data_IF_646163133598
#
_entry.id   IF_646163133598
#
_cell.length_a   1.000
_cell.length_b   1.000
_cell.length_c   1.000
_cell.angle_alpha   90.00
_cell.angle_beta   90.00
_cell.angle_gamma   90.00
#
_symmetry.space_group_name_H-M   'P 1'
#
loop_
_entity.id
_entity.type
_entity.pdbx_description
1 polymer ?
#
# COMPACT_ATOMS: atom_id res chain seq x y z
N UNK A 1 -17.41 13.87 -15.03
CA UNK A 1 -17.61 12.99 -13.67
C UNK A 1 -16.27 13.13 -13.58
N UNK A 2 -15.82 12.71 -12.23
CA UNK A 2 -14.71 12.36 -11.80
C UNK A 2 -14.75 10.79 -11.10
N UNK A 3 -13.82 10.14 -11.62
CA UNK A 3 -14.10 8.67 -11.29
C UNK A 3 -13.08 8.70 -10.04
N UNK A 4 -13.50 7.82 -8.94
CA UNK A 4 -12.41 7.93 -7.97
C UNK A 4 -11.75 6.36 -8.17
N UNK A 5 -10.60 5.67 -7.65
CA UNK A 5 -9.86 4.97 -7.57
C UNK A 5 -9.42 4.90 -5.81
N UNK A 6 -9.96 3.75 -5.46
CA UNK A 6 -9.70 3.40 -4.33
C UNK A 6 -8.71 2.35 -3.98
N UNK A 7 -7.25 2.38 -3.64
CA UNK A 7 -6.38 0.87 -2.88
C UNK A 7 -6.63 1.21 -1.31
N UNK A 8 -7.02 -0.15 -0.91
CA UNK A 8 -6.92 -0.92 0.19
C UNK A 8 -5.62 -1.36 0.72
N UNK A 9 -5.16 -1.02 2.04
CA UNK A 9 -3.46 -1.36 2.10
C UNK A 9 -3.69 -1.26 3.37
N UNK A 10 -3.45 -2.52 3.79
CA UNK A 10 -2.53 -2.78 5.47
C UNK A 10 -1.16 -2.03 5.42
N UNK A 11 -1.09 -1.45 6.53
CA UNK A 11 0.33 -1.27 6.59
C UNK A 11 1.24 -2.32 6.78
N UNK A 12 2.54 -2.12 6.18
CA UNK A 12 3.39 -3.32 6.27
C UNK A 12 3.99 -3.79 7.42
N UNK A 13 3.43 -4.83 8.50
CA UNK A 13 3.39 -5.12 9.36
C UNK A 13 4.02 -6.84 9.60
N UNK A 14 5.07 -7.02 10.10
CA UNK A 14 5.55 -8.25 9.90
C UNK A 14 4.70 -9.64 10.46
N UNK A 15 4.39 -10.40 9.61
CA UNK A 15 3.34 -11.01 10.83
C UNK A 15 2.01 -11.06 10.26
N UNK A 16 1.51 -9.93 9.76
CA UNK A 16 0.11 -9.57 9.68
C UNK A 16 0.03 -9.28 8.28
N UNK A 17 0.41 -8.91 7.26
CA UNK A 17 0.74 -9.12 5.68
C UNK A 17 1.08 -9.93 4.82
N UNK A 18 0.64 -10.61 4.18
CA UNK A 18 1.54 -11.74 3.13
C UNK A 18 1.67 -13.11 3.73
N UNK A 19 1.20 -13.28 4.71
CA UNK A 19 1.39 -14.77 5.77
C UNK A 19 1.36 -15.85 5.44
N UNK A 20 0.54 -15.97 4.15
CA UNK A 20 0.38 -16.96 3.03
C UNK A 20 1.78 -17.23 2.37
N UNK A 21 2.82 -16.60 2.39
CA UNK A 21 4.01 -16.29 1.56
C UNK A 21 4.98 -16.89 2.76
N UNK A 22 4.61 -16.99 4.02
CA UNK A 22 5.85 -17.58 4.64
C UNK A 22 5.55 -19.11 4.87
N UNK A 23 6.29 -20.31 4.79
CA UNK A 23 7.29 -20.21 4.11
C UNK A 23 6.91 -19.50 2.22
N UNK A 24 7.70 -19.31 1.37
CA UNK A 24 9.67 -19.13 1.84
C UNK A 24 10.16 -17.88 2.73
N UNK A 25 9.22 -17.08 2.47
CA UNK A 25 9.43 -15.26 2.93
C UNK A 25 9.73 -15.64 4.23
N UNK A 26 10.53 -14.87 5.37
CA UNK A 26 10.02 -14.51 6.72
C UNK A 26 9.15 -13.59 6.48
N UNK A 27 8.69 -13.17 8.23
CA UNK A 27 7.76 -11.98 8.25
C UNK A 27 8.13 -10.82 7.73
N UNK A 28 9.25 -10.25 8.30
CA UNK A 28 9.85 -9.24 7.54
C UNK A 28 10.26 -9.27 6.23
N UNK A 29 10.36 -9.82 5.48
CA UNK A 29 10.11 -10.10 3.76
C UNK A 29 9.20 -9.58 3.57
N UNK A 30 8.27 -10.85 4.06
CA UNK A 30 6.57 -10.49 3.42
C UNK A 30 6.02 -9.21 3.49
N UNK A 31 6.27 -8.32 4.85
CA UNK A 31 6.27 -7.13 5.11
C UNK A 31 6.71 -6.25 4.52
N UNK A 32 8.04 -6.43 3.80
CA UNK A 32 9.15 -5.46 3.21
C UNK A 32 8.30 -5.54 1.78
N UNK A 33 8.30 -6.90 1.07
CA UNK A 33 7.62 -6.97 0.12
C UNK A 33 5.75 -6.47 0.14
N UNK A 34 5.30 -6.70 0.80
CA UNK A 34 3.54 -6.23 0.52
C UNK A 34 4.03 -4.59 0.31
N UNK A 35 5.29 -3.69 1.07
CA UNK A 35 5.30 -2.39 1.34
C UNK A 35 5.14 -2.21 -0.18
N UNK A 36 6.12 -2.95 -0.86
CA UNK A 36 6.62 -2.74 -2.32
C UNK A 36 5.44 -2.90 -3.45
N UNK A 37 5.00 -3.84 -3.37
CA UNK A 37 3.47 -4.39 -4.08
C UNK A 37 2.61 -3.12 -3.77
N UNK A 38 2.26 -2.48 -2.42
CA UNK A 38 1.67 -0.80 -2.57
C UNK A 38 2.23 0.05 -3.29
N UNK A 39 3.43 -0.02 -3.23
CA UNK A 39 3.94 1.73 -3.86
C UNK A 39 3.91 1.45 -5.41
N UNK A 40 3.71 -0.11 -5.81
CA UNK A 40 3.96 -0.10 -7.13
C UNK A 40 2.30 0.13 -7.95
N UNK A 41 1.14 -0.40 -7.17
CA UNK A 41 0.21 -0.39 -7.41
C UNK A 41 -0.14 1.52 -7.17
N UNK A 42 -0.21 1.85 -6.70
CA UNK A 42 0.48 3.43 -6.34
C UNK A 42 1.03 3.80 -7.68
N UNK A 43 1.94 3.82 -8.41
CA UNK A 43 2.86 4.06 -9.11
C UNK A 43 2.08 3.86 -10.33
N UNK A 44 1.38 2.57 -10.85
CA UNK A 44 0.83 2.25 -12.09
C UNK A 44 -0.17 3.25 -11.89
N UNK A 45 -0.95 3.58 -10.80
CA UNK A 45 -2.59 4.71 -10.96
C UNK A 45 -1.55 6.06 -11.76
N UNK A 46 -0.65 6.42 -12.13
CA UNK A 46 -0.25 7.46 -12.19
C UNK A 46 -0.53 7.76 -14.26
N UNK A 47 -0.89 6.66 -14.43
CA UNK A 47 -0.94 6.69 -15.60
C UNK A 47 -2.34 6.75 -16.21
N UNK A 48 -3.28 6.56 -15.38
CA UNK A 48 -4.69 7.10 -15.33
C UNK A 48 -5.11 8.57 -15.48
N UNK A 49 -5.55 8.96 -16.93
CA UNK A 49 -6.72 9.97 -16.57
C UNK A 49 -7.85 10.58 -16.20
N UNK A 50 -8.25 11.63 -15.57
CA UNK A 50 -9.60 11.42 -14.75
C UNK A 50 -10.27 10.61 -14.18
N UNK A 51 -8.66 10.11 -13.24
CA UNK A 51 -9.20 9.26 -11.70
C UNK A 51 -8.58 10.22 -10.95
N UNK A 52 -9.21 10.11 -9.56
CA UNK A 52 -8.68 10.62 -8.24
C UNK A 52 -8.26 8.97 -7.90
N UNK A 53 -7.32 9.09 -6.84
CA UNK A 53 -6.33 8.06 -6.30
C UNK A 53 -6.72 8.07 -4.92
N UNK A 54 -6.96 7.30 -4.13
CA UNK A 54 -7.58 7.45 -2.60
C UNK A 54 -6.47 6.47 -1.99
N UNK A 55 -6.09 6.38 -1.15
CA UNK A 55 -5.62 5.35 -0.35
C UNK A 55 -6.15 4.73 0.94
N UNK A 56 -6.99 3.87 1.14
CA UNK A 56 -7.40 3.60 2.46
C UNK A 56 -6.80 2.09 3.45
N UNK A 57 -6.37 3.02 4.35
CA UNK A 57 -5.45 1.93 5.38
C UNK A 57 -5.90 1.75 6.32
N UNK A 58 -5.47 0.56 7.39
CA UNK A 58 -5.70 -0.40 8.26
C UNK A 58 -4.45 -0.68 8.96
N UNK A 59 -4.38 -0.84 10.17
CA UNK A 59 -4.91 -0.45 11.10
C UNK A 59 -5.49 1.06 11.10
N UNK A 60 -4.31 1.91 10.89
CA UNK A 60 -4.69 3.65 11.26
C UNK A 60 -3.65 4.35 9.83
N UNK A 61 -4.08 5.15 9.20
CA UNK A 61 -3.46 6.24 8.63
C UNK A 61 -2.34 6.94 9.35
N UNK A 62 -2.39 6.81 10.50
CA UNK A 62 -1.31 7.27 11.27
C UNK A 62 0.05 6.36 11.55
N UNK A 63 0.07 5.28 11.07
CA UNK A 63 1.47 4.63 10.53
C UNK A 63 2.39 5.21 9.56
N UNK A 64 3.59 5.10 9.66
CA UNK A 64 4.80 5.54 9.60
C UNK A 64 4.77 5.25 7.58
N UNK A 65 4.15 4.08 7.42
CA UNK A 65 4.18 3.85 5.57
C UNK A 65 2.91 4.66 5.03
N UNK A 66 1.84 5.10 5.40
CA UNK A 66 1.01 6.20 5.16
C UNK A 66 1.28 7.55 5.38
N UNK A 67 2.47 7.41 6.09
CA UNK A 67 2.74 9.18 6.19
C UNK A 67 3.59 9.15 5.51
N UNK A 68 5.07 8.57 4.85
CA UNK A 68 5.61 8.29 4.32
C UNK A 68 5.13 8.51 2.66
N UNK A 69 4.16 7.50 2.54
CA UNK A 69 3.31 7.50 1.16
C UNK A 69 2.58 9.22 0.81
N UNK A 70 2.18 9.26 1.98
CA UNK A 70 1.18 10.92 1.95
C UNK A 70 2.20 12.13 1.45
N UNK A 71 3.63 11.93 2.57
CA UNK A 71 4.54 13.11 1.56
C UNK A 71 5.33 12.54 0.79
N UNK A 72 5.12 11.92 -0.14
CA UNK A 72 5.57 11.41 -1.56
C UNK A 72 4.92 11.39 -2.78
N UNK A 73 3.24 11.07 -2.49
CA UNK A 73 2.32 11.26 -3.29
C UNK A 73 1.58 12.27 -3.57
N UNK A 74 1.24 12.63 -2.29
CA UNK A 74 0.34 14.81 -2.03
C UNK A 74 -1.21 14.14 -1.32
#
# INVERSE_FOLDING_TARGET
>A
MSTALIIFAKAPIPGEVKTRLCPPLDPDEAASLHGTLVLDAIERTKGLQGVTLYVAGTPDLAHPFFKVMEGRYG
#
